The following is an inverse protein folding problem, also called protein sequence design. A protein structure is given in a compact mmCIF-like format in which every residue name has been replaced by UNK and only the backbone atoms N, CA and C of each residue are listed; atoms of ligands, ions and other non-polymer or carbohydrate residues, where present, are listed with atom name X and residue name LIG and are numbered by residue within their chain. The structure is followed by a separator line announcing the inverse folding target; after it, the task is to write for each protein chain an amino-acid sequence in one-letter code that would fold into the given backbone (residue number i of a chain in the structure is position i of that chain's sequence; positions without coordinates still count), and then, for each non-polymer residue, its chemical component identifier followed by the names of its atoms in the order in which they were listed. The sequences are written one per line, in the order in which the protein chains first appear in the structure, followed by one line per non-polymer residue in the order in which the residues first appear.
data_IF_829242338228
#
_entry.id   IF_829242338228
#
_cell.length_a   1.000
_cell.length_b   1.000
_cell.length_c   1.000
_cell.angle_alpha   90.00
_cell.angle_beta   90.00
_cell.angle_gamma   90.00
#
_symmetry.space_group_name_H-M   'P 1'
#
loop_
_entity.id
_entity.type
_entity.pdbx_description
1 polymer ?
#
# COMPACT_ATOMS: atom_id res chain seq x y z
N UNK A 1 -4.22 -32.92 4.81
CA UNK A 1 -3.64 -31.91 4.96
C UNK A 1 -4.83 -30.70 5.45
N UNK A 2 -3.73 -30.50 7.20
CA UNK A 2 -4.81 -29.62 7.56
C UNK A 2 -4.44 -28.04 7.34
N UNK A 3 -4.94 -26.64 7.07
CA UNK A 3 -4.45 -25.94 7.22
C UNK A 3 -4.11 -24.68 8.02
N UNK A 4 -3.12 -23.95 8.39
CA UNK A 4 -3.07 -22.89 9.35
C UNK A 4 -3.40 -21.54 8.88
N UNK A 5 -3.61 -20.47 9.59
CA UNK A 5 -3.76 -19.25 9.76
C UNK A 5 -2.09 -18.74 9.73
N UNK A 6 -1.52 -17.96 8.97
CA UNK A 6 -0.07 -17.64 9.68
C UNK A 6 -0.24 -16.15 9.52
N UNK A 7 0.41 -15.44 10.38
CA UNK A 7 0.07 -14.06 10.63
C UNK A 7 1.34 -13.24 10.60
N UNK A 8 1.83 -13.04 9.65
CA UNK A 8 3.25 -12.02 9.35
C UNK A 8 2.91 -11.06 9.32
N UNK A 9 4.05 -10.53 10.62
CA UNK A 9 3.75 -9.23 10.98
C UNK A 9 4.79 -7.83 10.21
N UNK A 10 6.23 -8.35 9.97
CA UNK A 10 7.30 -7.50 9.49
C UNK A 10 7.88 -8.47 8.14
N UNK A 11 8.51 -7.51 7.99
CA UNK A 11 9.82 -8.31 6.97
C UNK A 11 10.81 -9.63 7.27
N UNK A 12 11.18 -9.07 8.74
CA UNK A 12 12.05 -10.37 9.07
C UNK A 12 10.89 -11.91 9.25
N UNK A 13 10.01 -11.49 9.35
CA UNK A 13 9.16 -13.23 10.12
C UNK A 13 8.92 -13.17 8.17
N UNK A 14 8.34 -12.51 7.54
CA UNK A 14 8.13 -12.91 6.54
C UNK A 14 9.15 -14.04 5.25
N UNK A 15 9.80 -13.33 5.32
CA UNK A 15 11.01 -13.52 4.80
C UNK A 15 12.09 -14.95 5.55
N UNK A 16 11.67 -15.00 6.49
CA UNK A 16 11.78 -16.32 7.68
C UNK A 16 10.84 -17.53 7.24
N UNK A 17 9.59 -17.50 7.26
CA UNK A 17 8.46 -18.42 6.88
C UNK A 17 8.60 -18.78 5.59
N UNK A 18 8.98 -18.05 4.52
CA UNK A 18 9.25 -17.93 3.50
C UNK A 18 10.67 -18.99 2.79
N UNK A 19 11.81 -18.38 3.72
CA UNK A 19 13.14 -19.43 3.65
C UNK A 19 12.93 -20.69 4.20
N UNK A 20 11.95 -20.94 5.25
CA UNK A 20 11.48 -22.07 5.98
C UNK A 20 10.98 -23.37 4.88
N UNK A 21 10.38 -22.99 3.67
CA UNK A 21 9.81 -23.75 3.07
C UNK A 21 10.23 -23.73 1.64
N UNK A 22 11.57 -23.45 1.30
CA UNK A 22 12.65 -23.37 0.74
C UNK A 22 12.32 -22.44 -0.54
N UNK A 23 11.53 -21.23 -0.55
CA UNK A 23 11.49 -20.19 -1.28
C UNK A 23 13.06 -19.96 -1.76
N UNK A 24 12.83 -19.69 -3.18
CA UNK A 24 14.46 -18.98 -3.97
C UNK A 24 14.84 -17.75 -3.26
N UNK A 25 15.89 -17.39 -2.96
CA UNK A 25 16.02 -16.35 -2.42
C UNK A 25 15.59 -14.96 -2.58
N UNK A 26 15.15 -14.82 -4.27
CA UNK A 26 14.87 -13.65 -4.67
C UNK A 26 13.46 -13.15 -4.88
N UNK A 27 13.12 -14.70 -4.97
CA UNK A 27 11.27 -15.26 -4.81
C UNK A 27 11.22 -14.67 -3.15
N UNK A 28 11.64 -14.65 -2.14
CA UNK A 28 12.12 -14.59 -0.63
C UNK A 28 11.73 -12.70 -0.95
N UNK A 29 12.84 -11.83 -1.15
CA UNK A 29 12.32 -10.68 -1.25
C UNK A 29 11.12 -9.90 -1.91
N UNK A 30 11.12 -10.74 -2.93
CA UNK A 30 9.86 -10.38 -3.60
C UNK A 30 8.53 -10.56 -2.71
N UNK A 31 8.23 -11.56 -2.26
CA UNK A 31 7.13 -12.55 -1.89
C UNK A 31 7.21 -12.01 -0.75
N UNK A 32 8.28 -11.77 0.17
CA UNK A 32 8.21 -11.14 1.32
C UNK A 32 7.30 -9.70 1.57
N UNK A 33 7.38 -8.93 0.72
CA UNK A 33 6.55 -7.55 0.52
C UNK A 33 5.33 -7.86 0.32
N UNK A 34 4.86 -8.73 -0.38
CA UNK A 34 3.38 -9.29 -0.66
C UNK A 34 2.67 -9.77 0.63
N UNK A 35 3.91 -10.59 1.54
CA UNK A 35 2.47 -11.13 3.14
C UNK A 35 2.70 -10.08 3.78
N UNK A 36 2.44 -9.05 3.82
CA UNK A 36 2.47 -7.73 4.91
C UNK A 36 1.34 -7.01 4.29
N UNK A 37 0.22 -7.13 4.81
CA UNK A 37 -1.31 -6.05 4.45
C UNK A 37 -1.08 -5.08 5.51
N UNK A 38 -1.51 -3.97 5.17
CA UNK A 38 -1.62 -2.74 6.10
C UNK A 38 -3.07 -1.96 5.72
N UNK A 39 -3.65 -1.16 6.85
CA UNK A 39 -4.73 -0.37 6.65
C UNK A 39 -4.26 0.77 7.16
N UNK A 40 -4.62 2.06 6.39
CA UNK A 40 -3.91 3.29 6.74
C UNK A 40 -5.09 4.33 6.44
N UNK A 41 -5.25 5.31 7.53
CA UNK A 41 -6.10 6.35 7.72
C UNK A 41 -5.88 7.30 7.03
N UNK A 42 -6.46 7.87 6.47
CA UNK A 42 -5.88 9.84 5.97
C UNK A 42 -7.41 9.97 6.18
N UNK A 43 -7.68 11.41 7.00
CA UNK A 43 -8.43 12.14 7.22
C UNK A 43 -8.74 13.74 6.34
N UNK A 44 -9.74 13.95 6.21
CA UNK A 44 -9.94 15.13 5.63
C UNK A 44 -8.96 15.27 4.59
N UNK A 45 -9.12 14.32 3.34
CA UNK A 45 -8.88 14.12 2.18
C UNK A 45 -9.74 15.05 1.41
N UNK A 46 -8.85 15.73 -0.06
CA UNK A 46 -9.69 16.30 -1.21
C UNK A 46 -10.59 15.06 -1.90
N UNK A 47 -11.56 15.34 -2.17
CA UNK A 47 -12.71 14.32 -2.50
C UNK A 47 -12.39 13.59 -3.73
N UNK A 48 -11.34 14.25 -5.12
CA UNK A 48 -10.53 13.86 -6.62
C UNK A 48 -9.06 13.17 -6.16
N UNK A 49 -8.66 13.79 -4.96
CA UNK A 49 -7.55 13.15 -4.58
C UNK A 49 -7.95 11.59 -4.22
N UNK A 50 -8.90 11.50 -3.27
CA UNK A 50 -9.46 10.37 -2.41
C UNK A 50 -9.63 9.07 -3.60
N UNK A 51 -10.69 9.97 -4.92
CA UNK A 51 -10.80 8.99 -6.18
C UNK A 51 -9.74 8.43 -6.74
N UNK A 52 -8.62 9.65 -7.38
CA UNK A 52 -7.57 9.48 -7.69
C UNK A 52 -6.49 7.98 -6.74
N UNK A 53 -6.49 8.40 -5.44
CA UNK A 53 -5.65 7.17 -4.67
C UNK A 53 -6.94 5.55 -5.56
N UNK A 54 -8.10 5.37 -5.47
CA UNK A 54 -8.73 4.18 -5.64
C UNK A 54 -8.41 4.07 -6.60
N UNK A 55 -8.31 4.87 -7.97
CA UNK A 55 -8.66 4.35 -8.66
C UNK A 55 -7.14 3.59 -9.12
N UNK A 56 -6.27 4.51 -8.14
CA UNK A 56 -3.95 4.09 -8.66
C UNK A 56 -4.69 2.45 -7.65
N UNK A 57 -5.39 2.26 -6.43
CA UNK A 57 -4.79 1.47 -5.45
C UNK A 57 -6.10 -0.36 -6.04
N UNK A 58 -6.75 0.20 -6.66
CA UNK A 58 -7.64 -0.87 -7.45
C UNK A 58 -6.83 -1.67 -8.78
N UNK A 59 -6.13 -0.66 -9.73
CA UNK A 59 -5.38 -1.12 -10.89
C UNK A 59 -3.95 -1.97 -10.49
N UNK A 60 -4.06 -1.61 -8.91
CA UNK A 60 -2.67 -2.44 -8.23
C UNK A 60 -3.14 -3.99 -7.33
N UNK A 61 -4.61 -4.28 -7.31
CA UNK A 61 -5.24 -5.21 -6.36
C UNK A 61 -5.17 -5.07 -4.97
N UNK A 62 -5.06 -3.45 -4.76
CA UNK A 62 -5.65 -3.21 -3.55
C UNK A 62 -6.87 -2.62 -3.19
N UNK A 63 -7.07 -1.89 -2.40
CA UNK A 63 -8.49 -1.17 -1.93
C UNK A 63 -8.60 0.20 -1.43
N UNK A 64 -9.37 1.47 -1.34
CA UNK A 64 -9.22 2.46 -0.70
C UNK A 64 -11.30 2.64 -0.16
N UNK A 65 -11.14 2.52 0.80
CA UNK A 65 -12.75 3.04 1.64
C UNK A 65 -12.76 4.11 1.79
N UNK A 66 -13.65 4.43 0.60
CA UNK A 66 -14.29 5.87 0.71
C UNK A 66 -15.40 5.89 1.27
N UNK A 67 -16.12 7.37 1.61
CA UNK A 67 -17.37 7.50 1.97
C UNK A 67 -18.31 7.62 0.57
N UNK A 68 -19.73 7.26 0.95
CA UNK A 68 -20.75 7.34 -0.39
C UNK A 68 -20.86 8.11 -0.91
N UNK A 69 -20.62 9.25 -0.37
CA UNK A 69 -20.87 10.98 -1.32
C UNK A 69 -19.70 11.28 -2.09
N UNK A 70 -17.97 10.57 -1.88
CA UNK A 70 -17.25 11.21 -2.64
C UNK A 70 -17.54 10.86 -3.91
N UNK A 71 -18.38 9.75 -4.23
CA UNK A 71 -18.82 9.79 -6.38
C UNK A 71 -19.87 10.56 -6.58
N UNK A 72 -20.07 11.56 -5.74
CA UNK A 72 -21.06 12.42 -6.21
C UNK A 72 -20.62 13.85 -6.28
N UNK A 73 -19.54 13.85 -5.60
CA UNK A 73 -18.78 15.05 -5.29
C UNK A 73 -19.15 16.14 -4.69
N UNK A 74 -19.99 15.80 -4.02
CA UNK A 74 -21.12 16.73 -2.87
C UNK A 74 -19.85 17.24 -1.32
N UNK A 75 -19.15 16.50 -1.28
CA UNK A 75 -18.31 16.76 0.03
C UNK A 75 -17.33 17.80 -0.50
N UNK A 76 -16.51 18.56 0.56
CA UNK A 76 -15.57 18.77 0.26
C UNK A 76 -14.24 18.33 0.93
N UNK A 77 -14.72 17.77 1.77
CA UNK A 77 -13.28 16.39 2.18
C UNK A 77 -14.08 15.36 2.97
N UNK A 78 -13.20 14.46 2.95
CA UNK A 78 -13.72 12.91 3.33
C UNK A 78 -12.25 12.00 4.04
N UNK A 79 -12.65 11.55 4.77
CA UNK A 79 -11.69 9.84 5.50
C UNK A 79 -11.62 8.92 4.34
N UNK A 80 -10.45 9.00 4.41
CA UNK A 80 -10.38 7.52 3.91
C UNK A 80 -9.24 6.28 4.47
N UNK A 81 -9.61 5.12 3.86
CA UNK A 81 -8.54 3.74 4.82
C UNK A 81 -8.07 3.41 2.80
N UNK A 82 -6.92 3.15 2.97
CA UNK A 82 -6.07 2.76 1.99
C UNK A 82 -5.88 1.44 2.66
N UNK A 83 -6.02 0.24 1.87
CA UNK A 83 -5.56 -1.30 2.42
C UNK A 83 -5.21 -1.99 1.12
N UNK A 84 -4.05 -2.44 1.50
CA UNK A 84 -2.96 -3.01 0.77
C UNK A 84 -1.93 -3.35 1.30
N UNK A 85 -1.08 -4.79 0.74
CA UNK A 85 0.37 -5.45 0.92
C UNK A 85 1.43 -4.11 0.41
N UNK A 86 2.46 -4.45 1.51
CA UNK A 86 3.83 -3.33 1.33
C UNK A 86 4.00 -3.32 -0.42
N UNK A 87 4.32 -4.30 -0.81
CA UNK A 87 4.41 -4.11 -2.55
C UNK A 87 3.78 -3.30 -3.63
N UNK A 88 1.56 -3.23 -3.19
CA UNK A 88 1.25 -2.17 -3.16
C UNK A 88 1.32 -1.00 -3.03
N UNK A 89 1.94 -0.77 -1.86
CA UNK A 89 1.83 0.71 -1.49
C UNK A 89 3.28 1.34 -1.81
N UNK A 90 4.31 0.74 -2.04
CA UNK A 90 5.92 0.77 -2.89
C UNK A 90 5.00 1.34 -4.22
N UNK A 91 4.23 0.45 -5.29
CA UNK A 91 3.78 1.02 -6.65
C UNK A 91 3.22 2.16 -6.39
N UNK A 92 2.19 2.29 -5.43
CA UNK A 92 1.54 3.72 -5.41
C UNK A 92 1.68 4.65 -5.51
N UNK A 93 3.30 4.68 -4.10
CA UNK A 93 3.75 5.69 -3.38
C UNK A 93 4.86 6.26 -4.93
N UNK A 94 5.35 5.53 -5.51
CA UNK A 94 6.21 5.45 -7.07
C UNK A 94 5.11 6.54 -8.12
N UNK A 95 4.04 5.87 -8.16
CA UNK A 95 3.19 6.50 -9.18
C UNK A 95 2.43 8.37 -8.64
N UNK A 96 2.35 7.97 -7.01
CA UNK A 96 1.38 9.45 -7.04
C UNK A 96 2.69 10.76 -6.54
N UNK A 97 4.29 9.78 -6.38
CA UNK A 97 4.82 11.14 -6.61
C UNK A 97 4.85 11.87 -7.97
N UNK A 98 5.07 11.39 -9.07
CA UNK A 98 5.09 11.97 -10.50
C UNK A 98 3.65 12.78 -11.13
N UNK A 99 2.71 12.66 -10.08
CA UNK A 99 1.20 13.44 -10.15
C UNK A 99 1.33 15.05 -9.43
N UNK A 100 0.49 15.53 -10.80
CA UNK A 100 0.63 16.93 -10.84
C UNK A 100 -0.26 17.61 -9.34
N UNK A 101 -1.05 16.75 -8.70
CA UNK A 101 -2.02 17.03 -7.76
C UNK A 101 -0.89 17.20 -6.41
N UNK A 102 -0.88 18.47 -5.58
CA UNK A 102 0.17 18.45 -4.46
C UNK A 102 -0.18 17.10 -3.31
N UNK A 103 -1.40 17.11 -2.70
CA UNK A 103 -2.06 16.09 -1.93
C UNK A 103 -1.75 14.73 -2.28
N UNK A 104 -1.70 14.40 -3.67
CA UNK A 104 -1.27 13.41 -3.93
C UNK A 104 0.81 12.81 -3.74
N UNK A 105 0.89 13.99 -3.64
CA UNK A 105 2.45 14.40 -3.71
C UNK A 105 2.75 13.73 -1.86
N UNK A 106 1.97 14.51 -1.07
CA UNK A 106 2.36 14.42 0.10
C UNK A 106 1.92 13.31 0.86
N UNK A 107 0.60 12.45 0.02
CA UNK A 107 0.10 11.51 0.55
C UNK A 107 1.43 10.34 0.39
N UNK A 108 2.20 10.28 -0.58
CA UNK A 108 2.95 9.52 -1.00
C UNK A 108 3.95 10.09 0.17
N UNK A 109 4.94 11.03 0.24
CA UNK A 109 5.64 10.75 1.40
C UNK A 109 5.66 10.56 2.89
N UNK A 110 3.70 11.02 3.41
CA UNK A 110 3.43 10.42 4.45
C UNK A 110 3.59 8.53 4.72
N UNK A 111 2.99 7.86 3.38
CA UNK A 111 3.04 6.35 3.38
C UNK A 111 4.32 6.23 2.93
N UNK A 112 5.38 6.96 2.50
CA UNK A 112 6.51 6.34 2.88
C UNK A 112 7.14 6.27 3.87
N UNK A 113 6.94 7.40 4.72
CA UNK A 113 7.41 8.07 6.37
C UNK A 113 6.86 6.97 7.22
N UNK A 114 5.55 6.58 7.25
CA UNK A 114 4.68 5.51 8.20
C UNK A 114 5.57 4.20 7.87
N UNK A 115 5.28 3.72 6.33
CA UNK A 115 5.51 2.49 6.01
C UNK A 115 6.93 1.96 5.69
N UNK A 116 7.67 2.89 5.36
CA UNK A 116 8.83 2.32 4.68
C UNK A 116 10.03 3.49 5.06
N UNK A 117 10.05 3.73 6.32
CA UNK A 117 11.40 4.37 7.21
C UNK A 117 12.70 3.30 7.08
N UNK A 118 13.10 3.95 6.67
CA UNK A 118 14.83 3.17 6.55
C UNK A 118 14.78 2.18 5.06
N UNK A 119 13.99 1.94 4.72
CA UNK A 119 13.54 1.46 3.68
C UNK A 119 14.01 2.34 2.00
N UNK A 120 14.57 1.29 1.58
CA UNK A 120 14.95 1.78 -0.17
C UNK A 120 13.91 1.52 -1.23
N UNK A 121 12.79 2.19 -1.04
CA UNK A 121 11.91 1.99 -2.08
C UNK A 121 11.62 2.35 -3.85
N UNK A 122 12.69 2.59 -3.92
CA UNK A 122 13.57 2.73 -5.19
C UNK A 122 14.23 1.29 -5.72
N UNK A 123 14.97 0.76 -4.66
CA UNK A 123 15.80 -0.32 -5.12
C UNK A 123 15.06 -1.85 -4.69
N UNK A 124 13.28 -1.26 -4.42
CA UNK A 124 12.33 -2.34 -4.26
C UNK A 124 12.19 -3.35 -5.18
N UNK A 125 12.23 -4.60 -5.10
CA UNK A 125 11.74 -5.83 -6.46
C UNK A 125 10.67 -5.65 -6.37
N UNK A 126 9.37 -4.55 -6.94
CA UNK A 126 8.46 -4.48 -7.12
C UNK A 126 7.82 -4.32 -8.41
N UNK A 127 6.99 -4.91 -9.46
CA UNK A 127 6.47 -4.71 -10.41
C UNK A 127 5.33 -4.85 -10.47
#
# INVERSE_FOLDING_TARGET
MKPTVLNITDLAHAQTELTKIGVHPTGTQIMALKAIHRNVKFQAVDPKTANIIKQEMLSRGGDVALAGTVGKFEETKTDIIIMGNLAQYIRLIKKLKFQTYPDCQQIAVNLQELLFKNYDIEAAPVW
#
